data_IF_219447543471
#
_entry.id   IF_219447543471
#
_cell.length_a   1.000
_cell.length_b   1.000
_cell.length_c   1.000
_cell.angle_alpha   90.00
_cell.angle_beta   90.00
_cell.angle_gamma   90.00
#
_symmetry.space_group_name_H-M   'P 1'
#
loop_
_entity.id
_entity.type
_entity.pdbx_description
1 polymer ?
#
# COMPACT_ATOMS: atom_id res chain seq x y z
N UNK A 1 15.58 0.16 -8.28
CA UNK A 1 15.79 1.44 -9.35
C UNK A 1 16.07 0.25 -10.86
N UNK A 2 15.51 1.00 -11.46
CA UNK A 2 15.48 0.24 -12.86
C UNK A 2 16.26 1.12 -14.29
N UNK A 3 17.14 0.38 -14.90
CA UNK A 3 18.01 0.82 -15.43
C UNK A 3 17.22 0.67 -16.74
N UNK A 4 17.42 1.86 -17.71
CA UNK A 4 17.25 2.01 -19.38
C UNK A 4 17.83 1.78 -20.21
N UNK A 5 17.90 1.71 -21.31
CA UNK A 5 18.59 2.04 -22.52
C UNK A 5 17.08 2.28 -23.69
N UNK A 6 16.93 2.91 -24.26
CA UNK A 6 15.74 3.43 -25.06
C UNK A 6 16.39 3.54 -26.37
N UNK A 7 17.41 3.99 -26.60
CA UNK A 7 18.07 4.69 -28.02
C UNK A 7 18.96 3.09 -28.29
N UNK A 8 19.30 2.43 -27.76
CA UNK A 8 20.21 1.20 -28.28
C UNK A 8 21.64 1.95 -28.21
N UNK A 9 22.07 2.90 -27.66
CA UNK A 9 23.20 3.76 -27.19
C UNK A 9 23.78 3.11 -25.29
N UNK A 10 24.82 4.04 -25.43
CA UNK A 10 25.29 4.03 -23.94
C UNK A 10 23.42 3.83 -23.05
N UNK A 11 23.28 3.40 -21.84
CA UNK A 11 22.53 3.52 -20.74
C UNK A 11 22.50 5.15 -20.45
N UNK A 12 21.38 5.62 -20.56
CA UNK A 12 21.35 6.86 -19.93
C UNK A 12 19.97 7.08 -19.44
N UNK A 13 19.12 6.43 -19.33
CA UNK A 13 18.13 6.62 -18.41
C UNK A 13 18.02 5.70 -17.06
N UNK A 14 17.44 6.48 -15.82
CA UNK A 14 16.89 5.47 -14.80
C UNK A 14 15.65 6.02 -14.27
N UNK A 15 14.93 4.79 -13.42
CA UNK A 15 13.84 4.92 -12.62
C UNK A 15 14.05 4.23 -12.13
N UNK A 16 12.65 4.92 -10.31
CA UNK A 16 12.66 4.12 -8.74
C UNK A 16 11.05 3.56 -9.72
N UNK A 17 11.49 1.82 -9.17
CA UNK A 17 10.56 1.04 -9.26
C UNK A 17 9.52 1.33 -8.02
N UNK A 18 8.64 1.53 -7.81
CA UNK A 18 7.47 2.05 -7.26
C UNK A 18 6.50 1.07 -6.80
N UNK A 19 6.06 -0.20 -7.98
CA UNK A 19 5.72 -1.26 -7.32
C UNK A 19 5.55 -2.14 -8.43
N UNK A 20 5.89 -3.57 -8.26
CA UNK A 20 6.23 -4.76 -8.84
C UNK A 20 3.99 -5.25 -8.63
N UNK A 21 3.55 -5.45 -10.28
CA UNK A 21 2.39 -5.87 -9.79
C UNK A 21 2.30 -7.57 -9.73
N UNK A 22 0.93 -7.70 -9.52
CA UNK A 22 0.77 -9.27 -9.80
C UNK A 22 1.12 -10.27 -10.63
N UNK A 23 0.93 -9.11 -11.52
CA UNK A 23 1.58 -9.63 -13.46
C UNK A 23 2.33 -9.98 -13.73
N UNK A 24 3.47 -9.12 -12.75
CA UNK A 24 5.16 -9.49 -12.92
C UNK A 24 5.22 -8.14 -13.57
N UNK A 25 4.28 -6.93 -14.25
CA UNK A 25 4.91 -5.75 -14.77
C UNK A 25 4.92 -4.96 -13.51
N UNK A 26 6.21 -3.85 -13.85
CA UNK A 26 6.29 -2.45 -12.95
C UNK A 26 5.57 -1.31 -13.08
N UNK A 27 5.26 -0.62 -12.40
CA UNK A 27 5.45 0.47 -12.44
C UNK A 27 6.43 1.21 -11.35
N UNK A 28 6.72 2.55 -12.62
CA UNK A 28 8.09 3.20 -12.05
C UNK A 28 8.12 4.60 -11.76
N UNK A 29 8.71 5.49 -10.96
CA UNK A 29 8.81 7.19 -11.31
C UNK A 29 9.70 7.35 -12.09
N UNK A 30 9.27 8.42 -13.10
CA UNK A 30 10.55 8.55 -14.27
C UNK A 30 10.59 10.30 -14.12
N UNK A 31 11.86 10.47 -14.24
CA UNK A 31 12.29 12.27 -14.04
C UNK A 31 11.81 12.28 -15.24
N UNK A 32 12.10 13.94 -15.99
CA UNK A 32 11.37 14.36 -17.19
C UNK A 32 11.11 14.11 -18.10
N UNK A 33 9.55 13.31 -17.67
CA UNK A 33 8.86 12.82 -18.92
C UNK A 33 7.84 14.00 -19.13
N UNK A 34 8.20 14.20 -19.95
CA UNK A 34 7.89 15.74 -21.04
C UNK A 34 7.79 16.74 -19.89
N UNK A 35 9.10 17.12 -19.30
CA UNK A 35 9.61 18.30 -18.46
C UNK A 35 9.01 17.95 -16.94
N UNK A 36 8.73 16.28 -16.53
CA UNK A 36 7.52 16.11 -15.12
C UNK A 36 8.03 15.22 -14.46
N UNK A 37 7.92 14.63 -13.51
CA UNK A 37 8.01 13.33 -13.13
C UNK A 37 6.60 12.69 -13.32
N UNK A 38 6.54 11.59 -13.70
CA UNK A 38 5.42 11.04 -14.06
C UNK A 38 5.54 9.14 -13.94
N UNK A 39 4.54 8.43 -13.40
CA UNK A 39 4.28 7.15 -13.79
C UNK A 39 4.55 6.44 -15.05
N UNK A 40 5.36 5.71 -15.47
CA UNK A 40 5.38 5.01 -16.47
C UNK A 40 4.89 3.11 -15.97
N UNK A 41 4.53 2.31 -17.04
CA UNK A 41 4.55 0.89 -17.08
C UNK A 41 5.35 0.09 -17.99
N UNK A 42 5.55 -0.71 -17.80
CA UNK A 42 6.68 -1.63 -18.25
C UNK A 42 6.46 -3.08 -17.74
N UNK A 43 6.45 -3.94 -18.58
CA UNK A 43 6.93 -5.41 -18.71
C UNK A 43 8.05 -5.76 -18.09
N UNK A 44 7.81 -6.64 -17.20
CA UNK A 44 9.16 -7.10 -16.41
C UNK A 44 10.57 -7.38 -17.63
N UNK A 45 10.10 -7.76 -18.59
CA UNK A 45 10.71 -8.13 -19.69
C UNK A 45 11.25 -7.51 -20.85
N UNK A 46 10.43 -6.00 -20.61
CA UNK A 46 10.55 -4.94 -21.68
C UNK A 46 12.42 -4.65 -21.79
N UNK A 47 12.38 -4.76 -23.65
CA UNK A 47 13.58 -4.57 -24.34
C UNK A 47 14.63 -3.38 -24.10
N UNK A 48 13.66 -2.42 -23.30
CA UNK A 48 15.03 -1.21 -23.25
C UNK A 48 15.33 -1.85 -21.27
N UNK A 49 15.06 -2.64 -20.61
CA UNK A 49 15.23 -2.99 -19.54
C UNK A 49 16.98 -3.33 -19.71
N UNK A 50 17.59 -2.89 -19.30
CA UNK A 50 18.95 -3.40 -19.33
C UNK A 50 19.47 -3.90 -18.09
N UNK A 51 19.01 -3.22 -16.46
CA UNK A 51 19.09 -4.40 -15.50
C UNK A 51 18.44 -3.56 -14.27
N UNK A 52 18.68 -3.42 -13.23
CA UNK A 52 18.12 -3.46 -12.19
C UNK A 52 19.24 -2.91 -10.74
N UNK A 53 18.92 -1.84 -9.99
CA UNK A 53 20.07 -1.99 -9.04
C UNK A 53 18.82 -2.34 -7.43
N UNK A 54 18.97 -3.12 -6.71
CA UNK A 54 18.51 -3.04 -5.65
C UNK A 54 19.51 -2.66 -4.50
N UNK A 55 19.33 -1.52 -3.64
CA UNK A 55 19.87 -1.02 -2.61
C UNK A 55 19.79 -1.99 -1.39
N UNK A 56 20.69 -2.29 -0.82
CA UNK A 56 20.05 -2.94 0.91
C UNK A 56 19.72 -1.82 1.88
N UNK A 57 18.16 -2.03 1.24
CA UNK A 57 17.63 -1.08 2.37
C UNK A 57 18.08 -2.37 3.89
N UNK A 58 17.83 -1.50 4.97
CA UNK A 58 17.80 -1.70 6.49
C UNK A 58 16.59 -2.95 6.76
N UNK A 59 16.78 -4.38 6.46
CA UNK A 59 15.31 -5.09 7.27
C UNK A 59 14.94 -4.56 8.56
N UNK A 60 14.09 -3.32 8.29
CA UNK A 60 13.64 -2.73 9.47
C UNK A 60 12.31 -3.96 8.95
N UNK A 61 12.04 -4.39 10.28
CA UNK A 61 11.12 -5.40 10.55
C UNK A 61 10.14 -5.27 9.73
N UNK A 62 9.72 -6.17 8.57
CA UNK A 62 8.38 -6.55 7.44
C UNK A 62 7.60 -5.90 7.56
N UNK A 63 7.22 -4.30 7.75
CA UNK A 63 6.18 -3.78 7.41
C UNK A 63 5.89 -3.69 6.14
N UNK A 64 5.07 -4.40 5.70
CA UNK A 64 5.55 -4.63 4.23
C UNK A 64 4.75 -3.87 3.31
N UNK A 65 4.67 -2.97 2.49
CA UNK A 65 3.73 -2.31 1.81
C UNK A 65 2.91 -3.01 0.78
N UNK A 66 1.59 -2.44 1.50
CA UNK A 66 0.20 -2.82 1.56
C UNK A 66 -0.56 -3.93 0.19
N UNK A 67 -0.07 -4.57 0.42
CA UNK A 67 -0.76 -5.74 -0.99
C UNK A 67 -2.13 -5.83 -0.68
N UNK A 68 -2.47 -5.43 -1.98
CA UNK A 68 -4.45 -5.32 -1.70
C UNK A 68 -4.87 -6.59 -1.80
N UNK A 69 -5.43 -7.15 -0.78
CA UNK A 69 -6.18 -8.29 -1.13
C UNK A 69 -6.05 -9.41 -0.34
N UNK A 70 -5.62 -10.01 0.87
CA UNK A 70 -6.00 -11.57 1.21
C UNK A 70 -6.40 -10.94 2.82
N UNK A 71 -7.24 -10.92 3.60
CA UNK A 71 -7.69 -11.22 5.04
C UNK A 71 -6.48 -10.39 6.52
N UNK A 72 -6.34 -9.23 5.96
CA UNK A 72 -5.39 -8.51 7.00
C UNK A 72 -6.47 -7.84 8.27
N UNK A 73 -6.17 -9.29 9.50
CA UNK A 73 -7.00 -8.81 11.11
C UNK A 73 -6.78 -6.68 10.92
N UNK A 74 -7.63 -5.85 10.70
CA UNK A 74 -6.98 -4.38 11.37
C UNK A 74 -5.82 -4.67 12.51
N UNK A 75 -4.95 -3.42 12.35
CA UNK A 75 -3.73 -3.81 13.49
C UNK A 75 -4.49 -3.01 14.47
N UNK A 76 -3.97 -3.33 15.98
CA UNK A 76 -4.59 -3.01 17.51
C UNK A 76 -4.72 -1.71 17.03
N UNK A 77 -3.91 -0.94 16.77
CA UNK A 77 -3.82 0.46 16.39
C UNK A 77 -4.95 1.13 15.46
N UNK A 78 -5.62 0.18 14.77
CA UNK A 78 -6.58 0.88 13.93
C UNK A 78 -7.81 0.45 15.17
N UNK A 79 -7.52 -0.25 15.17
CA UNK A 79 -9.23 -0.81 16.09
C UNK A 79 -9.33 0.31 17.01
N UNK A 80 -8.07 0.35 17.68
CA UNK A 80 -8.51 1.55 18.95
C UNK A 80 -8.72 2.90 18.38
N UNK A 81 -8.23 3.26 17.07
CA UNK A 81 -8.77 4.33 16.51
C UNK A 81 -10.08 4.37 16.28
N UNK A 82 -10.68 3.15 15.40
CA UNK A 82 -12.10 3.29 15.19
C UNK A 82 -12.92 3.02 16.70
N UNK A 83 -12.54 2.22 17.69
CA UNK A 83 -13.07 2.64 19.00
C UNK A 83 -13.45 3.41 19.60
N UNK A 84 -12.30 4.73 19.60
CA UNK A 84 -12.41 5.84 19.77
C UNK A 84 -13.40 6.38 19.39
N UNK A 85 -13.89 6.62 18.18
CA UNK A 85 -14.71 6.94 16.85
C UNK A 85 -16.09 6.43 17.35
N UNK A 86 -16.36 5.39 17.75
CA UNK A 86 -17.56 4.61 18.11
C UNK A 86 -17.55 5.20 19.59
N UNK A 87 -17.07 5.14 20.22
CA UNK A 87 -17.51 5.86 21.63
C UNK A 87 -17.37 7.43 21.64
N UNK A 88 -17.16 7.94 20.59
CA UNK A 88 -17.39 9.44 19.95
C UNK A 88 -18.97 9.27 19.32
N UNK A 89 -19.51 8.39 19.06
CA UNK A 89 -20.51 8.17 18.49
C UNK A 89 -20.82 8.31 16.65
N UNK A 90 -19.88 7.95 16.13
CA UNK A 90 -19.39 8.53 14.72
C UNK A 90 -19.83 7.15 14.13
N UNK A 91 -20.44 6.03 14.84
CA UNK A 91 -20.73 4.64 14.07
C UNK A 91 -21.85 4.55 14.36
N UNK A 92 -22.93 5.37 15.02
CA UNK A 92 -24.44 5.55 16.10
C UNK A 92 -24.33 4.42 17.11
N UNK A 93 -25.77 3.91 16.91
CA UNK A 93 -25.88 3.12 17.89
C UNK A 93 -26.81 1.50 17.58
N UNK A 94 -26.27 0.38 18.44
CA UNK A 94 -27.00 -0.87 17.97
C UNK A 94 -27.18 -1.36 16.99
N UNK A 95 -28.03 -1.58 15.91
CA UNK A 95 -27.73 -2.32 14.61
C UNK A 95 -26.97 -0.98 13.56
N UNK A 96 -27.42 -0.28 13.91
CA UNK A 96 -26.21 0.97 13.15
C UNK A 96 -25.20 0.79 12.56
N UNK A 97 -24.18 0.49 14.14
CA UNK A 97 -22.98 0.62 14.48
C UNK A 97 -22.35 -0.68 13.76
N UNK A 98 -23.58 -1.80 13.83
CA UNK A 98 -23.16 -3.14 12.84
C UNK A 98 -22.93 -3.09 11.54
N UNK A 99 -24.16 -2.62 10.87
CA UNK A 99 -24.41 -2.63 9.62
C UNK A 99 -22.79 -1.60 9.32
N UNK A 100 -22.54 -0.36 9.69
CA UNK A 100 -21.12 1.01 9.64
C UNK A 100 -20.21 0.26 9.79
N UNK A 101 -20.11 -0.36 11.47
CA UNK A 101 -18.40 -1.03 11.15
C UNK A 101 -18.06 -2.02 10.05
N UNK A 102 -19.32 -3.18 9.75
CA UNK A 102 -19.33 -4.16 8.34
C UNK A 102 -19.12 -3.85 7.22
N UNK A 103 -19.36 -2.78 6.97
CA UNK A 103 -19.66 -2.00 5.64
C UNK A 103 -18.24 -1.16 5.21
N UNK A 104 -17.83 -1.06 6.64
CA UNK A 104 -16.05 -0.12 6.12
C UNK A 104 -15.14 -1.53 6.33
N UNK A 105 -15.33 -2.56 6.14
CA UNK A 105 -14.69 -3.84 6.72
C UNK A 105 -14.18 -3.96 8.18
N UNK A 106 -14.60 -3.53 8.59
CA UNK A 106 -14.00 -3.94 10.47
C UNK A 106 -15.04 -5.07 10.99
N UNK A 107 -14.19 -5.99 11.59
CA UNK A 107 -14.89 -6.93 12.67
C UNK A 107 -15.59 -6.01 13.95
N UNK A 108 -17.08 -6.17 13.97
CA UNK A 108 -18.19 -5.42 14.64
C UNK A 108 -17.40 -6.16 16.17
N UNK A 109 -17.36 -7.15 16.42
CA UNK A 109 -16.43 -8.06 17.65
C UNK A 109 -15.52 -7.10 18.49
N UNK A 110 -14.33 -7.41 17.78
CA UNK A 110 -13.12 -7.05 17.44
C UNK A 110 -13.21 -5.52 18.17
N UNK A 111 -13.29 -4.42 17.57
CA UNK A 111 -14.00 -3.24 17.75
C UNK A 111 -14.91 -2.99 19.19
N UNK A 112 -16.08 -3.63 19.26
CA UNK A 112 -16.74 -3.55 20.72
C UNK A 112 -15.93 -4.24 21.53
N UNK A 113 -15.27 -5.16 21.82
CA UNK A 113 -13.89 -5.85 22.66
C UNK A 113 -13.44 -4.43 23.52
N UNK A 114 -12.57 -3.45 22.23
CA UNK A 114 -11.93 -2.85 22.20
C UNK A 114 -12.27 -1.27 22.84
N UNK A 115 -14.03 -1.39 22.65
CA UNK A 115 -14.61 -0.53 23.35
C UNK A 115 -14.86 -0.44 24.34
N UNK A 116 -15.06 -1.80 24.76
CA UNK A 116 -15.56 -2.09 26.23
C UNK A 116 -14.26 -2.15 27.09
N UNK A 117 -13.11 -2.32 26.67
CA UNK A 117 -11.54 -2.27 27.13
C UNK A 117 -11.12 -1.14 27.70
N UNK A 118 -11.95 0.20 26.59
CA UNK A 118 -11.09 1.37 26.65
C UNK A 118 -12.34 2.31 27.51
N UNK A 119 -13.67 1.55 28.27
CA UNK A 119 -14.72 2.26 28.84
C UNK A 119 -14.48 1.60 30.11
N UNK A 120 -13.49 0.41 30.65
CA UNK A 120 -13.68 -0.11 31.98
C UNK A 120 -12.77 0.19 32.51
#
# INVERSE_FOLDING_TARGET
>A
MVIFNFDGGPVDHIGIVERVQADGSISTLEGNYNGRVARAYYDWNHEAIAGYARPRYDQEDKESAPASSEEASPSDDLITAVARDVIRGEYGNGEERVRELTEAGYDYQTVQDRVNQLLS
#
